data_IF_888830631114
#
_entry.id   IF_888830631114
#
_cell.length_a   1.000
_cell.length_b   1.000
_cell.length_c   1.000
_cell.angle_alpha   90.00
_cell.angle_beta   90.00
_cell.angle_gamma   90.00
#
_symmetry.space_group_name_H-M   'P 1'
#
loop_
_entity.id
_entity.type
_entity.pdbx_description
1 polymer ?
#
# COMPACT_ATOMS: atom_id res chain seq x y z
N UNK A 1 -14.70 -8.15 34.11
CA UNK A 1 -15.20 -8.11 32.59
C UNK A 1 -15.40 -7.05 31.74
N UNK A 2 -15.96 -5.50 32.53
CA UNK A 2 -16.10 -4.31 31.81
C UNK A 2 -14.43 -4.25 30.93
N UNK A 3 -13.77 -3.61 32.06
CA UNK A 3 -12.45 -3.23 31.47
C UNK A 3 -11.74 -4.37 30.19
N UNK A 4 -12.06 -5.48 30.24
CA UNK A 4 -11.68 -6.65 28.90
C UNK A 4 -12.60 -5.96 27.80
N UNK A 5 -13.76 -5.63 27.83
CA UNK A 5 -14.35 -5.11 26.50
C UNK A 5 -14.48 -3.90 26.19
N UNK A 6 -13.80 -3.14 26.95
CA UNK A 6 -13.42 -1.54 26.57
C UNK A 6 -11.83 -1.81 25.64
N UNK A 7 -11.31 -2.40 26.43
CA UNK A 7 -9.71 -2.94 25.84
C UNK A 7 -10.04 -3.39 24.46
N UNK A 8 -11.26 -4.29 24.23
CA UNK A 8 -11.00 -4.87 22.74
C UNK A 8 -11.73 -4.00 22.47
N UNK A 9 -12.69 -3.34 22.57
CA UNK A 9 -13.32 -2.39 21.69
C UNK A 9 -12.29 -1.32 21.46
N UNK A 10 -11.29 -0.76 22.22
CA UNK A 10 -10.30 0.18 21.75
C UNK A 10 -9.48 -0.28 20.76
N UNK A 11 -9.07 -1.89 20.84
CA UNK A 11 -8.50 -1.93 19.79
C UNK A 11 -8.87 -2.36 17.94
N UNK A 12 -10.03 -2.72 18.64
CA UNK A 12 -10.72 -2.89 16.83
C UNK A 12 -11.12 -1.76 16.86
N UNK A 13 -11.36 -0.38 17.44
CA UNK A 13 -11.72 1.05 17.09
C UNK A 13 -10.14 1.67 16.51
N UNK A 14 -8.91 1.13 17.22
CA UNK A 14 -7.45 2.12 16.42
C UNK A 14 -6.67 1.00 15.31
N UNK A 15 -7.33 -0.29 15.29
CA UNK A 15 -6.54 -1.09 14.02
C UNK A 15 -7.80 -1.21 13.06
N UNK A 16 -9.16 -0.80 13.46
CA UNK A 16 -9.81 -1.46 11.91
C UNK A 16 -10.83 -0.06 11.80
N UNK A 17 -11.78 0.23 12.47
CA UNK A 17 -12.05 1.89 12.66
C UNK A 17 -11.43 2.97 11.90
N UNK A 18 -10.24 3.44 12.66
CA UNK A 18 -9.36 4.42 12.10
C UNK A 18 -8.66 3.91 10.74
N UNK A 19 -7.95 3.46 10.33
CA UNK A 19 -7.64 3.07 9.09
C UNK A 19 -8.68 2.85 7.61
N UNK A 20 -9.82 2.09 8.21
CA UNK A 20 -10.93 2.33 7.49
C UNK A 20 -11.79 3.86 6.90
N UNK A 21 -11.64 4.38 8.44
CA UNK A 21 -12.19 5.56 7.81
C UNK A 21 -11.20 6.53 6.85
N UNK A 22 -10.14 6.45 7.37
CA UNK A 22 -8.86 7.24 6.50
C UNK A 22 -8.84 7.25 5.40
N UNK A 23 -9.84 5.58 5.09
CA UNK A 23 -9.10 4.85 3.62
C UNK A 23 -10.14 5.48 2.54
N UNK A 24 -11.48 4.89 3.45
CA UNK A 24 -12.62 5.88 2.84
C UNK A 24 -12.52 7.27 2.39
N UNK A 25 -11.76 8.04 3.68
CA UNK A 25 -11.97 9.31 3.32
C UNK A 25 -11.01 9.60 2.23
N UNK A 26 -9.25 8.89 1.88
CA UNK A 26 -8.59 9.73 0.98
C UNK A 26 -9.18 8.87 -0.68
N UNK A 27 -9.92 7.86 -0.37
CA UNK A 27 -10.37 7.15 -1.71
C UNK A 27 -11.23 7.74 -2.18
N UNK A 28 -12.04 8.55 -1.65
CA UNK A 28 -13.57 9.49 -2.78
C UNK A 28 -12.82 10.71 -2.58
N UNK A 29 -11.75 11.01 -2.06
CA UNK A 29 -11.45 12.85 -2.44
C UNK A 29 -10.72 12.24 -3.52
N UNK A 30 -9.87 11.24 -4.17
CA UNK A 30 -8.62 11.05 -4.77
C UNK A 30 -8.87 10.21 -5.88
N UNK A 31 -10.19 9.84 -6.02
CA UNK A 31 -10.17 8.99 -7.12
C UNK A 31 -10.12 9.07 -8.53
N UNK A 32 -10.48 10.36 -8.65
CA UNK A 32 -10.42 10.97 -10.30
C UNK A 32 -8.81 10.81 -10.43
N UNK A 33 -8.10 10.66 -9.64
CA UNK A 33 -6.47 10.97 -9.96
C UNK A 33 -5.77 9.48 -10.47
N UNK A 34 -7.09 8.50 -10.28
CA UNK A 34 -6.61 7.42 -10.60
C UNK A 34 -7.16 7.16 -11.91
N UNK A 35 -7.68 8.09 -12.90
CA UNK A 35 -9.07 7.86 -14.18
C UNK A 35 -7.83 6.84 -15.03
N UNK A 36 -8.31 5.89 -15.83
CA UNK A 36 -7.75 5.26 -16.56
C UNK A 36 -8.41 5.16 -17.83
N UNK A 37 -7.87 4.92 -19.16
CA UNK A 37 -9.16 4.78 -19.94
C UNK A 37 -9.02 3.17 -20.72
N UNK A 38 -9.88 2.44 -19.86
CA UNK A 38 -9.35 1.16 -20.70
C UNK A 38 -10.50 0.89 -21.97
N UNK A 39 -9.48 0.11 -22.95
CA UNK A 39 -10.51 -0.27 -24.32
C UNK A 39 -11.55 -1.38 -24.05
N UNK A 40 -12.72 -1.33 -24.43
CA UNK A 40 -13.87 -2.19 -23.86
C UNK A 40 -14.13 -3.15 -25.51
N UNK A 41 -13.78 -4.07 -25.91
CA UNK A 41 -13.90 -4.67 -27.30
C UNK A 41 -15.72 -4.40 -27.22
N UNK A 42 -16.13 -4.26 -28.33
CA UNK A 42 -17.66 -3.74 -28.61
C UNK A 42 -18.51 -4.78 -28.68
N UNK A 43 -17.91 -6.10 -28.27
CA UNK A 43 -18.97 -6.95 -27.86
C UNK A 43 -19.70 -6.58 -26.41
N UNK A 44 -19.08 -6.37 -25.18
CA UNK A 44 -19.16 -6.14 -23.80
C UNK A 44 -20.13 -4.54 -23.34
N UNK A 45 -20.07 -3.89 -24.68
CA UNK A 45 -20.59 -2.39 -24.64
C UNK A 45 -22.56 -2.47 -24.62
N UNK A 46 -22.66 -2.56 -23.32
CA UNK A 46 -23.98 -2.81 -23.26
C UNK A 46 -25.37 -2.29 -23.94
N UNK A 47 -26.17 -3.51 -24.12
CA UNK A 47 -27.03 -3.17 -24.63
C UNK A 47 -28.30 -1.76 -24.88
N UNK A 48 -28.03 -1.18 -24.69
CA UNK A 48 -28.25 0.72 -24.21
C UNK A 48 -27.50 1.47 -24.16
N UNK A 49 -26.32 1.54 -24.60
CA UNK A 49 -25.74 3.37 -24.51
C UNK A 49 -26.19 4.16 -25.95
N UNK A 50 -26.04 5.00 -25.82
CA UNK A 50 -25.89 6.05 -26.73
C UNK A 50 -25.33 6.20 -27.92
N UNK A 51 -24.92 5.29 -28.32
CA UNK A 51 -24.13 5.15 -29.23
C UNK A 51 -24.42 4.05 -30.54
N UNK A 52 -25.75 3.90 -30.16
CA UNK A 52 -26.47 2.75 -31.62
C UNK A 52 -26.03 3.23 -32.84
N UNK A 53 -25.52 3.22 -33.72
CA UNK A 53 -25.63 3.54 -35.28
C UNK A 53 -24.06 3.66 -35.71
N UNK A 54 -23.30 4.07 -35.22
CA UNK A 54 -21.91 4.01 -35.64
C UNK A 54 -20.95 3.48 -35.43
N UNK A 55 -21.33 2.40 -34.97
CA UNK A 55 -20.07 0.59 -34.93
C UNK A 55 -19.27 0.44 -36.36
N UNK A 56 -18.37 1.99 -36.51
CA UNK A 56 -17.35 1.13 -37.46
C UNK A 56 -16.13 1.06 -36.27
N UNK A 57 -15.98 -0.36 -36.31
CA UNK A 57 -14.58 -1.47 -35.04
C UNK A 57 -13.57 0.22 -34.35
N UNK A 58 -14.24 0.83 -33.60
CA UNK A 58 -13.30 1.43 -33.01
C UNK A 58 -13.62 1.72 -31.44
N UNK A 59 -12.81 0.66 -30.61
CA UNK A 59 -12.29 0.27 -29.82
C UNK A 59 -13.36 1.74 -28.58
N UNK A 60 -14.24 1.37 -27.89
CA UNK A 60 -14.50 2.91 -27.33
C UNK A 60 -13.20 2.03 -25.77
N UNK A 61 -12.94 3.73 -25.59
CA UNK A 61 -12.41 3.50 -24.16
C UNK A 61 -13.70 4.23 -23.37
N UNK A 62 -13.51 2.99 -22.14
CA UNK A 62 -13.99 2.91 -20.78
C UNK A 62 -13.40 4.02 -19.66
N UNK A 63 -14.09 4.96 -18.93
CA UNK A 63 -13.20 5.50 -17.83
C UNK A 63 -13.49 4.80 -16.72
N UNK A 64 -12.12 4.21 -16.16
CA UNK A 64 -12.10 3.52 -15.01
C UNK A 64 -11.48 4.70 -14.03
N UNK A 65 -12.60 4.70 -12.58
CA UNK A 65 -12.02 5.57 -11.64
C UNK A 65 -11.83 4.70 -10.18
N UNK A 66 -11.07 5.20 -9.95
CA UNK A 66 -10.66 5.05 -8.61
C UNK A 66 -9.39 3.93 -8.49
N UNK A 67 -9.02 3.44 -7.45
CA UNK A 67 -7.60 2.89 -7.10
C UNK A 67 -7.60 1.84 -7.33
N UNK A 68 -6.58 0.68 -8.05
CA UNK A 68 -6.68 -0.80 -8.57
C UNK A 68 -7.21 -1.41 -7.02
N UNK A 69 -7.89 -2.71 -7.30
CA UNK A 69 -7.78 -3.31 -6.14
C UNK A 69 -6.62 -3.53 -4.94
N UNK A 70 -5.73 -3.93 -5.99
CA UNK A 70 -3.91 -4.67 -5.43
C UNK A 70 -3.79 -3.26 -4.64
N UNK A 71 -3.81 -1.91 -5.35
CA UNK A 71 -2.96 -0.85 -4.62
C UNK A 71 -4.47 -0.45 -3.18
N UNK A 72 -5.55 -0.35 -3.10
CA UNK A 72 -5.94 -0.13 -2.17
C UNK A 72 -6.58 -0.92 -0.99
N UNK A 73 -5.97 -2.71 -1.30
CA UNK A 73 -5.57 -3.75 0.02
C UNK A 73 -4.56 -3.12 0.58
N UNK A 74 -2.81 -3.09 -0.38
CA UNK A 74 -1.68 -2.22 -0.14
C UNK A 74 -1.82 -1.04 0.92
N UNK A 75 -2.90 -0.10 0.58
CA UNK A 75 -2.96 0.84 1.39
C UNK A 75 -3.52 0.82 2.57
N UNK A 76 -4.42 -0.09 2.60
CA UNK A 76 -5.02 -0.48 3.92
C UNK A 76 -4.26 -1.34 5.11
N UNK A 77 -3.64 -2.29 4.19
CA UNK A 77 -2.34 -2.85 5.23
C UNK A 77 -1.39 -2.17 5.41
N UNK A 78 -0.48 -1.24 4.65
CA UNK A 78 0.17 -0.02 5.36
C UNK A 78 -0.32 0.69 6.14
N UNK A 79 -1.40 1.34 6.35
CA UNK A 79 -2.31 1.97 7.25
C UNK A 79 -2.32 0.92 8.52
N UNK A 80 -2.85 -0.03 8.58
CA UNK A 80 -2.70 -0.48 9.57
C UNK A 80 -1.36 -1.10 10.40
N UNK A 81 -0.55 -1.61 9.42
CA UNK A 81 1.21 -1.81 10.45
C UNK A 81 1.74 -0.47 10.39
N UNK A 82 1.15 0.74 9.91
CA UNK A 82 1.41 1.84 9.91
C UNK A 82 0.84 2.31 11.92
N UNK A 83 -0.24 1.71 12.04
CA UNK A 83 -0.68 1.96 13.61
C UNK A 83 0.08 0.84 14.64
N UNK A 84 0.56 -0.67 14.22
CA UNK A 84 1.68 -0.96 15.24
C UNK A 84 2.51 -0.32 15.20
N UNK A 85 3.21 0.78 14.65
CA UNK A 85 4.28 1.93 15.46
C UNK A 85 4.17 1.89 16.66
N UNK A 86 2.71 1.99 17.33
CA UNK A 86 2.53 2.82 18.35
C UNK A 86 2.88 1.77 19.60
N UNK A 87 2.20 0.62 19.09
CA UNK A 87 2.89 -0.33 20.40
C UNK A 87 3.93 -0.91 20.37
N UNK A 88 4.71 -0.72 18.59
CA UNK A 88 5.81 -1.51 18.27
C UNK A 88 7.03 -0.13 19.11
N UNK A 89 7.04 0.82 19.39
CA UNK A 89 7.69 2.02 20.14
C UNK A 89 8.07 2.14 20.77
N UNK A 90 6.06 2.00 21.72
CA UNK A 90 6.55 1.75 23.27
C UNK A 90 7.48 -0.17 23.97
N UNK A 91 7.00 -0.81 23.10
CA UNK A 91 8.11 -1.74 23.46
C UNK A 91 9.64 -1.93 22.93
N UNK A 92 9.94 -0.93 22.17
CA UNK A 92 10.75 -0.86 21.41
C UNK A 92 12.07 -0.03 22.68
N UNK A 93 11.38 1.58 23.28
CA UNK A 93 11.65 2.37 24.30
C UNK A 93 11.76 1.48 25.61
N UNK A 94 10.97 0.59 26.17
CA UNK A 94 10.77 0.03 27.15
C UNK A 94 12.28 -1.04 26.57
N UNK A 95 12.60 -1.86 25.84
CA UNK A 95 13.74 -2.88 25.37
C UNK A 95 14.74 -1.77 25.50
N UNK A 96 14.74 -1.05 24.90
CA UNK A 96 15.99 0.00 25.09
C UNK A 96 16.30 0.67 26.85
N UNK A 97 15.51 0.94 27.38
CA UNK A 97 15.55 0.86 29.07
C UNK A 97 16.26 0.26 29.40
N UNK A 98 16.20 -1.24 29.09
CA UNK A 98 15.79 -2.32 30.37
C UNK A 98 16.72 -3.37 30.10
N UNK A 99 17.08 -3.19 28.32
CA UNK A 99 18.64 -4.65 27.77
C UNK A 99 19.24 -3.52 26.77
N UNK A 100 18.98 -2.40 26.48
CA UNK A 100 19.88 -1.87 25.28
C UNK A 100 19.12 -2.59 24.00
N UNK A 101 18.37 -3.35 23.91
CA UNK A 101 17.90 -4.29 22.39
C UNK A 101 16.93 -3.21 21.78
N UNK A 102 16.55 -1.97 22.43
CA UNK A 102 15.40 -1.11 21.55
C UNK A 102 16.23 -0.30 20.71
N UNK A 103 17.68 -0.32 20.45
CA UNK A 103 18.50 0.11 18.96
C UNK A 103 18.15 -0.84 17.90
N UNK A 104 18.19 -1.69 18.00
CA UNK A 104 17.30 -2.68 16.95
C UNK A 104 15.88 -2.71 16.24
N UNK A 105 15.11 -2.16 17.01
CA UNK A 105 13.58 -1.61 16.52
C UNK A 105 13.83 0.01 15.80
N UNK A 106 14.63 0.71 15.76
CA UNK A 106 14.77 1.82 15.04
C UNK A 106 14.54 1.94 13.73
N UNK A 107 15.23 0.89 12.95
CA UNK A 107 15.03 0.15 11.57
C UNK A 107 13.85 -0.04 11.72
N UNK A 108 13.45 -0.46 11.94
CA UNK A 108 11.38 -0.94 11.69
C UNK A 108 10.66 0.13 12.13
N UNK A 109 10.56 0.93 13.36
CA UNK A 109 9.97 2.24 13.31
C UNK A 109 10.48 2.90 12.21
N UNK A 110 11.63 3.35 11.47
CA UNK A 110 11.47 3.92 9.98
C UNK A 110 10.85 3.64 8.95
N UNK A 111 10.88 2.20 8.79
CA UNK A 111 10.08 1.56 8.22
C UNK A 111 8.64 1.73 8.55
N UNK A 112 7.86 1.37 9.25
CA UNK A 112 6.76 1.51 9.79
C UNK A 112 6.14 3.03 9.33
N UNK A 113 6.52 3.76 9.41
CA UNK A 113 6.56 5.33 10.11
C UNK A 113 6.55 5.99 8.15
N UNK A 114 7.80 5.17 7.05
CA UNK A 114 7.69 5.14 6.00
C UNK A 114 6.30 4.89 5.27
N UNK A 115 6.31 3.45 5.23
CA UNK A 115 4.86 2.63 5.08
C UNK A 115 3.33 3.55 5.12
N UNK A 116 3.51 4.25 6.31
CA UNK A 116 1.97 4.80 6.88
C UNK A 116 2.07 5.92 6.09
N UNK A 117 3.28 6.96 5.94
CA UNK A 117 3.18 7.93 5.38
C UNK A 117 3.09 7.81 3.65
N UNK A 118 3.53 6.58 3.26
CA UNK A 118 3.13 6.59 1.71
C UNK A 118 1.99 5.68 0.94
N UNK A 119 1.25 5.38 2.11
CA UNK A 119 -0.05 5.03 2.04
C UNK A 119 -0.70 6.05 1.18
N UNK A 120 -0.79 7.10 2.04
CA UNK A 120 -1.92 8.38 1.23
C UNK A 120 -0.92 8.39 0.23
N UNK A 121 0.67 8.42 -0.03
CA UNK A 121 0.64 8.34 -1.07
C UNK A 121 0.36 7.74 -2.84
N UNK A 122 -0.26 6.75 -2.18
CA UNK A 122 -0.44 5.70 -2.97
C UNK A 122 -1.83 5.92 -3.04
N UNK A 123 -2.48 6.27 -2.00
CA UNK A 123 -4.24 6.46 -2.80
C UNK A 123 -4.16 7.64 -3.23
N UNK A 124 -3.27 8.51 -3.57
CA UNK A 124 -3.70 9.81 -4.20
C UNK A 124 -3.08 9.55 -5.64
N UNK A 125 -2.67 8.74 -5.92
CA UNK A 125 -1.50 8.33 -7.28
C UNK A 125 -0.41 9.35 -7.49
N UNK A 126 0.14 9.84 -6.23
CA UNK A 126 1.39 10.54 -6.37
C UNK A 126 2.56 9.95 -6.95
N UNK A 127 3.57 10.75 -8.00
CA UNK A 127 4.33 10.24 -9.07
C UNK A 127 5.50 9.21 -8.24
N UNK A 128 5.52 10.64 -7.01
CA UNK A 128 6.85 10.32 -5.88
C UNK A 128 6.59 9.44 -5.07
N UNK A 129 5.17 8.81 -4.90
CA UNK A 129 4.91 7.65 -3.51
C UNK A 129 5.39 6.22 -4.42
N UNK A 130 5.07 6.08 -5.55
CA UNK A 130 6.04 4.77 -6.12
C UNK A 130 7.58 5.00 -6.26
N UNK A 131 8.07 6.03 -6.55
CA UNK A 131 9.43 6.00 -6.01
C UNK A 131 9.95 5.53 -4.65
N UNK A 132 9.22 6.01 -3.84
CA UNK A 132 9.09 5.75 -2.35
C UNK A 132 8.63 4.24 -1.49
N UNK A 133 7.60 3.95 -2.58
CA UNK A 133 7.09 2.58 -2.19
C UNK A 133 8.35 1.87 -2.88
N UNK A 134 9.06 1.73 -4.03
CA UNK A 134 10.36 0.65 -4.09
C UNK A 134 11.24 0.91 -3.09
N UNK A 135 11.62 2.60 -2.83
CA UNK A 135 12.77 2.25 -1.80
C UNK A 135 12.26 1.86 -0.20
N UNK A 136 11.01 1.96 -0.44
CA UNK A 136 10.56 1.22 1.41
C UNK A 136 10.64 -0.36 0.94
N UNK A 137 10.01 -1.02 0.16
CA UNK A 137 10.17 -2.46 -0.17
C UNK A 137 12.10 -2.53 -0.10
N UNK A 138 12.90 -2.38 -0.74
CA UNK A 138 14.11 -2.85 -0.48
C UNK A 138 14.57 -2.52 0.86
N UNK A 139 14.24 -1.41 1.67
CA UNK A 139 14.55 -1.51 2.85
C UNK A 139 13.84 -2.28 3.63
N UNK A 140 12.62 -2.44 3.39
CA UNK A 140 12.07 -3.98 4.12
C UNK A 140 12.49 -5.20 4.12
N UNK A 141 13.15 -5.33 2.39
CA UNK A 141 13.56 -6.62 2.35
C UNK A 141 15.16 -6.86 3.28
N UNK A 142 15.94 -5.50 2.92
CA UNK A 142 17.26 -6.12 4.00
C UNK A 142 17.17 -5.94 5.30
N UNK A 143 16.05 -5.01 5.87
CA UNK A 143 15.77 -5.37 7.03
C UNK A 143 15.63 -7.06 7.50
N UNK A 144 14.43 -7.15 7.14
CA UNK A 144 13.85 -8.61 7.11
C UNK A 144 15.09 -9.63 6.98
N UNK A 145 16.13 -9.38 6.32
CA UNK A 145 17.38 -10.51 5.87
C UNK A 145 17.71 -10.42 7.41
N UNK A 146 17.96 -9.61 7.81
CA UNK A 146 18.69 -9.27 9.33
C UNK A 146 17.67 -9.49 10.59
N UNK A 147 16.51 -9.50 10.20
CA UNK A 147 15.19 -10.03 11.20
C UNK A 147 15.33 -11.34 11.64
N UNK A 148 15.60 -12.34 10.02
CA UNK A 148 15.46 -13.79 9.88
C UNK A 148 16.61 -14.11 9.98
N UNK A 149 17.99 -13.54 10.34
CA UNK A 149 18.95 -14.14 11.00
C UNK A 149 18.94 -13.98 12.75
N UNK A 150 18.27 -12.98 13.29
CA UNK A 150 17.68 -13.15 14.79
C UNK A 150 16.75 -14.16 14.61
N UNK A 151 16.19 -14.05 13.83
CA UNK A 151 15.05 -15.61 14.54
C UNK A 151 15.48 -16.43 14.95
N UNK A 152 16.99 -16.97 13.28
CA UNK A 152 17.25 -18.45 13.07
C UNK A 152 18.23 -18.43 14.67
N UNK A 153 18.96 -17.23 14.89
CA UNK A 153 19.48 -17.32 16.04
C UNK A 153 19.16 -17.74 17.21
N UNK A 154 18.08 -16.94 17.73
CA UNK A 154 16.99 -17.52 19.13
C UNK A 154 16.71 -18.66 18.87
N UNK A 155 16.29 -19.84 17.70
CA UNK A 155 16.19 -20.70 17.62
C UNK A 155 16.81 -21.58 18.02
N UNK A 156 18.22 -21.32 17.74
CA UNK A 156 19.54 -21.85 18.15
C UNK A 156 20.03 -22.55 19.58
N UNK A 157 19.71 -21.39 20.72
CA UNK A 157 19.37 -20.70 21.67
C UNK A 157 18.07 -21.45 22.36
N UNK A 158 16.78 -22.26 21.67
CA UNK A 158 16.17 -22.90 22.42
C UNK A 158 14.95 -22.02 22.56
N UNK A 159 14.60 -20.88 21.96
CA UNK A 159 13.82 -19.78 22.14
C UNK A 159 12.86 -19.88 20.50
N UNK A 160 12.56 -21.11 20.41
CA UNK A 160 11.49 -21.10 19.42
C UNK A 160 10.52 -20.75 19.06
N UNK A 161 9.72 -20.82 20.20
CA UNK A 161 8.63 -19.63 19.95
C UNK A 161 8.59 -18.22 19.29
N UNK A 162 9.26 -17.68 20.10
CA UNK A 162 10.14 -16.24 20.22
C UNK A 162 10.29 -16.27 18.46
N UNK A 163 11.26 -17.09 17.70
CA UNK A 163 12.21 -17.44 16.57
C UNK A 163 10.75 -17.69 15.44
N UNK A 164 10.07 -18.46 15.99
CA UNK A 164 9.28 -18.67 14.80
C UNK A 164 8.23 -17.79 14.46
N UNK A 165 7.72 -16.47 15.50
CA UNK A 165 7.08 -15.82 15.54
C UNK A 165 7.48 -14.67 15.02
N UNK A 166 8.81 -14.27 15.60
CA UNK A 166 9.36 -13.77 14.50
C UNK A 166 9.25 -13.48 12.74
N UNK A 167 9.60 -15.15 12.80
CA UNK A 167 9.34 -15.33 11.03
C UNK A 167 8.88 -15.04 10.41
N UNK A 168 7.23 -15.51 10.78
CA UNK A 168 6.13 -15.67 10.53
C UNK A 168 5.64 -13.81 10.53
N UNK A 169 5.58 -13.24 11.24
CA UNK A 169 6.42 -11.54 11.03
C UNK A 169 6.95 -10.79 9.60
N UNK A 170 8.15 -11.53 9.55
CA UNK A 170 9.32 -11.09 8.44
C UNK A 170 8.44 -11.48 7.12
N UNK A 171 8.24 -12.59 6.93
CA UNK A 171 7.35 -13.44 6.02
C UNK A 171 5.85 -12.41 5.60
N UNK A 172 5.21 -11.78 6.38
CA UNK A 172 3.88 -10.85 6.00
C UNK A 172 4.87 -9.44 5.66
N UNK A 173 5.91 -8.96 6.34
CA UNK A 173 6.20 -8.23 5.88
C UNK A 173 7.17 -7.85 4.83
N UNK A 174 7.85 -8.92 3.98
CA UNK A 174 8.33 -9.51 2.92
C UNK A 174 7.06 -9.47 1.83
N UNK A 175 5.79 -9.97 2.10
CA UNK A 175 4.47 -10.09 0.94
C UNK A 175 4.39 -8.53 1.09
N UNK A 176 3.91 -7.62 2.08
CA UNK A 176 3.75 -6.27 2.05
C UNK A 176 4.66 -5.36 0.89
N UNK A 177 6.05 -6.13 0.82
CA UNK A 177 7.21 -5.31 0.18
C UNK A 177 6.89 -5.42 -0.97
N UNK A 178 6.70 -6.80 -1.68
CA UNK A 178 5.85 -6.96 -2.85
C UNK A 178 4.92 -6.14 -3.61
N UNK A 179 3.75 -6.21 -2.82
CA UNK A 179 2.96 -5.56 -2.96
C UNK A 179 3.16 -4.16 -2.90
N UNK A 180 3.75 -3.66 -2.50
CA UNK A 180 4.39 -1.96 -2.69
C UNK A 180 5.08 -1.68 -4.06
N UNK A 181 5.75 -2.76 -4.02
CA UNK A 181 6.36 -2.45 -6.05
C UNK A 181 5.16 -2.98 -6.82
N UNK A 182 4.82 -3.85 -6.83
CA UNK A 182 3.50 -4.16 -7.64
C UNK A 182 2.76 -2.92 -7.83
N UNK A 183 2.37 -1.92 -6.08
CA UNK A 183 1.64 -0.39 -6.21
C UNK A 183 2.36 0.49 -6.95
N UNK A 184 3.73 0.75 -7.08
CA UNK A 184 4.49 1.73 -7.65
C UNK A 184 4.31 1.37 -9.37
N UNK A 185 4.66 0.21 -9.73
CA UNK A 185 3.77 0.05 -11.16
C UNK A 185 2.85 0.51 -11.37
N UNK A 186 1.88 0.12 -10.45
CA UNK A 186 0.37 0.83 -11.21
C UNK A 186 0.27 2.29 -11.34
N UNK A 187 1.36 2.75 -10.16
CA UNK A 187 1.05 4.06 -10.68
C UNK A 187 1.81 5.27 -11.40
N UNK A 188 2.96 4.37 -11.96
CA UNK A 188 3.93 4.50 -13.23
C UNK A 188 3.19 4.31 -14.17
N UNK A 189 2.11 3.36 -14.64
CA UNK A 189 1.31 2.99 -15.68
C UNK A 189 0.38 3.85 -16.06
N UNK A 190 -0.46 4.33 -14.79
CA UNK A 190 -1.23 5.87 -14.96
C UNK A 190 -0.74 6.75 -15.47
N UNK A 191 0.60 7.09 -14.82
CA UNK A 191 1.47 8.77 -15.35
C UNK A 191 1.73 8.52 -16.84
N UNK A 192 2.32 7.20 -17.20
CA UNK A 192 2.60 7.13 -18.62
C UNK A 192 1.08 7.00 -19.57
N UNK A 193 0.39 6.78 -19.13
CA UNK A 193 -0.81 6.70 -19.62
C UNK A 193 -1.09 7.91 -20.01
N UNK A 194 -1.43 8.86 -18.89
CA UNK A 194 -1.87 10.46 -19.25
C UNK A 194 -0.76 11.53 -19.76
N UNK A 195 0.80 10.86 -19.80
CA UNK A 195 1.91 11.69 -20.24
C UNK A 195 1.71 11.26 -22.08
N UNK A 196 1.82 9.98 -22.27
CA UNK A 196 1.24 9.73 -24.22
C UNK A 196 -0.40 10.36 -24.85
N UNK A 197 -1.08 10.31 -23.27
CA UNK A 197 -2.54 11.29 -23.79
C UNK A 197 -2.26 12.68 -23.82
N UNK A 198 -1.60 13.03 -23.14
CA UNK A 198 -0.83 15.32 -23.15
C UNK A 198 0.04 14.76 -24.37
N UNK A 199 0.73 14.01 -24.91
CA UNK A 199 1.83 14.25 -26.05
C UNK A 199 0.45 14.08 -27.34
N UNK A 200 -0.44 13.28 -27.41
CA UNK A 200 -1.28 13.10 -28.90
C UNK A 200 -1.86 14.28 -29.17
N UNK A 201 -3.01 14.89 -27.53
CA UNK A 201 -3.18 16.16 -27.79
C UNK A 201 -2.29 16.63 -28.51
N UNK A 202 -1.43 17.46 -27.91
CA UNK A 202 -0.48 18.27 -28.27
C UNK A 202 0.25 18.29 -30.06
N UNK A 203 0.50 17.25 -30.35
CA UNK A 203 0.46 16.72 -31.72
C UNK A 203 -0.74 17.06 -32.61
N UNK A 204 -1.62 16.66 -32.30
CA UNK A 204 -3.00 17.02 -33.01
C UNK A 204 -3.23 18.51 -33.04
N UNK A 205 -3.15 18.93 -31.83
CA UNK A 205 -2.77 20.91 -31.89
C UNK A 205 -1.66 21.39 -32.97
N UNK A 206 -0.66 20.43 -32.68
CA UNK A 206 0.47 21.35 -33.94
C UNK A 206 0.18 21.45 -35.31
N UNK A 207 -0.74 20.24 -35.71
CA UNK A 207 -0.95 20.10 -36.88
C UNK A 207 -2.74 20.63 -37.94
N UNK A 208 -2.99 21.55 -36.91
CA UNK A 208 -4.52 22.71 -36.96
C UNK A 208 -3.97 24.17 -37.30
#
# INVERSE_FOLDING_TARGET
MEAFVLTVLGLVVYFVAIPAVTYLEHESRHRERWRRLRPVPVAEAEPGGPFRGRASEREYLVEELGAPRLVKAVSVVSLVLGHMFIPGLLVGLLGLVAYGLGLLSIPGLVLAAGIYRNAFGLLRCEPEAAAKARRLADFAVVLNVVVMGVASLLMLIDLWGLGLFISVYAVISLLHAEGLRLSAREIDAVHHELAASEAAEASLRAEV
#
